data_IF_836205196724
#
_entry.id   IF_836205196724
#
_cell.length_a   1.000
_cell.length_b   1.000
_cell.length_c   1.000
_cell.angle_alpha   90.00
_cell.angle_beta   90.00
_cell.angle_gamma   90.00
#
_symmetry.space_group_name_H-M   'P 1'
#
loop_
_entity.id
_entity.type
_entity.pdbx_description
1 polymer ?
#
# COMPACT_ATOMS: atom_id res chain seq x y z
N UNK A 1 0.65 -7.61 -9.45
CA UNK A 1 0.26 -6.82 -8.43
C UNK A 1 -0.74 -5.94 -9.01
N UNK A 2 -1.99 -5.55 -9.22
CA UNK A 2 -3.16 -5.20 -9.61
C UNK A 2 -3.64 -3.93 -9.24
N UNK A 3 -3.64 -2.93 -9.63
CA UNK A 3 -4.33 -1.40 -8.94
C UNK A 3 -5.78 -1.57 -9.63
N UNK A 4 -6.39 -1.38 -8.47
CA UNK A 4 -7.73 -0.77 -8.33
C UNK A 4 -8.16 0.37 -7.91
N UNK A 5 -9.15 1.53 -8.90
CA UNK A 5 -9.86 2.55 -8.34
C UNK A 5 -10.43 2.17 -6.93
N UNK A 6 -10.70 2.73 -5.94
CA UNK A 6 -11.14 2.77 -4.58
C UNK A 6 -12.62 2.40 -4.51
N UNK A 7 -13.07 2.21 -4.09
CA UNK A 7 -14.48 1.95 -4.13
C UNK A 7 -15.61 1.82 -2.95
N UNK A 8 -16.53 2.99 -2.71
CA UNK A 8 -17.03 2.90 -1.13
C UNK A 8 -18.81 3.10 -1.48
N UNK A 9 -19.57 2.22 -1.17
CA UNK A 9 -20.98 2.42 -1.59
C UNK A 9 -21.31 2.24 -2.71
N UNK A 10 -20.95 1.56 -3.75
CA UNK A 10 -20.94 1.62 -5.25
C UNK A 10 -20.52 3.08 -5.93
N UNK A 11 -19.59 3.75 -4.68
CA UNK A 11 -19.07 5.14 -5.40
C UNK A 11 -17.45 4.89 -5.96
N UNK A 12 -16.86 5.26 -6.85
CA UNK A 12 -16.02 5.41 -7.05
C UNK A 12 -15.29 6.89 -6.78
N UNK A 13 -13.73 6.63 -5.64
CA UNK A 13 -13.55 7.54 -4.80
C UNK A 13 -12.56 8.18 -5.51
N UNK A 14 -12.08 9.55 -6.38
CA UNK A 14 -11.08 10.36 -7.05
C UNK A 14 -9.84 10.39 -6.29
N UNK A 15 -8.37 10.05 -6.66
CA UNK A 15 -7.46 10.12 -6.05
C UNK A 15 -7.31 9.05 -5.08
N UNK A 16 -8.00 7.60 -4.92
CA UNK A 16 -8.29 6.62 -4.17
C UNK A 16 -8.02 5.33 -4.79
N UNK A 17 -6.97 4.27 -4.44
CA UNK A 17 -6.51 3.50 -4.98
C UNK A 17 -6.24 2.25 -4.28
N UNK A 18 -6.77 0.95 -4.39
CA UNK A 18 -6.71 -0.34 -3.76
C UNK A 18 -5.59 -1.02 -4.83
N UNK A 19 -4.88 -1.70 -3.87
CA UNK A 19 -3.19 -2.42 -4.81
C UNK A 19 -4.00 -4.36 -4.28
N UNK A 20 -4.06 -5.00 -5.16
CA UNK A 20 -4.05 -6.22 -4.90
C UNK A 20 -2.75 -7.22 -5.62
N UNK A 21 -2.74 -8.77 -4.64
CA UNK A 21 -2.23 -9.52 -5.56
C UNK A 21 -3.29 -10.64 -5.03
N UNK A 22 -3.39 -11.32 -6.34
CA UNK A 22 -4.51 -12.57 -6.49
C UNK A 22 -5.89 -11.34 -5.95
N UNK A 23 -6.33 -12.16 -4.83
CA UNK A 23 -7.37 -11.90 -4.25
C UNK A 23 -7.11 -10.76 -3.21
N UNK A 24 -6.10 -10.82 -2.52
CA UNK A 24 -5.25 -10.13 -1.63
C UNK A 24 -5.04 -8.60 -1.55
N UNK A 25 -5.73 -7.97 -0.51
CA UNK A 25 -5.36 -6.49 -0.34
C UNK A 25 -4.69 -6.35 0.08
N UNK A 26 -3.58 -5.58 -0.52
CA UNK A 26 -2.00 -5.16 -0.04
C UNK A 26 -1.64 -3.66 0.34
N UNK A 27 -2.70 -3.14 -0.52
CA UNK A 27 -2.15 -1.92 0.48
C UNK A 27 -3.29 -0.93 -0.22
N UNK A 28 -3.84 0.69 0.13
CA UNK A 28 -4.94 1.18 0.22
C UNK A 28 -4.35 2.85 0.25
N UNK A 29 -4.12 3.42 -1.09
CA UNK A 29 -3.89 4.34 -1.38
C UNK A 29 -5.12 5.30 -1.41
N UNK A 30 -5.23 6.62 -0.12
CA UNK A 30 -6.66 6.98 0.20
C UNK A 30 -6.08 8.58 0.53
N UNK A 31 -7.23 9.50 0.17
CA UNK A 31 -6.98 11.31 0.21
C UNK A 31 -7.41 11.35 1.10
N UNK A 32 -7.12 12.90 2.29
CA UNK A 32 -8.33 13.31 3.14
C UNK A 32 -9.21 13.99 2.78
N UNK A 33 -10.22 13.86 2.96
CA UNK A 33 -11.19 15.01 2.37
C UNK A 33 -11.14 16.43 2.84
N UNK A 34 -10.08 16.72 3.73
CA UNK A 34 -10.00 17.96 3.94
C UNK A 34 -8.47 18.23 4.15
N UNK A 35 -8.06 19.33 2.96
CA UNK A 35 -6.40 19.13 2.72
C UNK A 35 -6.18 18.45 1.69
N UNK A 36 -6.12 19.08 0.68
CA UNK A 36 -5.03 18.03 -0.58
C UNK A 36 -4.33 18.10 -0.72
N UNK A 37 -2.79 18.11 0.14
CA UNK A 37 -1.48 18.59 -0.03
C UNK A 37 -0.87 16.89 0.63
N UNK A 38 -1.77 15.48 0.97
CA UNK A 38 -1.22 14.84 0.86
C UNK A 38 -2.13 13.45 1.12
N UNK A 39 -1.38 12.44 0.37
CA UNK A 39 -2.30 10.96 0.22
C UNK A 39 -1.64 10.59 1.25
N UNK A 40 -2.03 9.24 2.19
CA UNK A 40 -1.97 8.28 3.33
C UNK A 40 -2.08 6.91 2.19
N UNK A 41 -0.89 5.75 2.22
CA UNK A 41 -0.82 4.41 1.61
C UNK A 41 -0.45 4.00 2.52
N UNK A 42 -1.80 3.09 3.07
CA UNK A 42 -1.67 2.15 4.08
C UNK A 42 -1.24 0.74 3.75
N UNK A 43 -0.91 0.15 4.21
CA UNK A 43 -0.03 -1.18 3.94
C UNK A 43 -1.00 -2.25 4.71
N UNK A 44 -0.44 -3.32 4.04
CA UNK A 44 -1.56 -4.92 4.52
C UNK A 44 -2.74 -4.34 5.72
N UNK A 45 -3.39 -3.28 5.25
CA UNK A 45 -3.92 -2.86 6.10
C UNK A 45 -5.14 -3.77 6.98
N UNK A 46 -5.51 -4.83 6.43
CA UNK A 46 -6.32 -6.07 6.92
C UNK A 46 -6.01 -6.58 8.69
N UNK A 47 -3.99 -6.38 8.36
CA UNK A 47 -3.20 -6.53 9.39
C UNK A 47 -2.56 -5.65 10.30
N UNK A 48 -2.37 -4.77 9.58
CA UNK A 48 -1.72 -3.48 10.50
C UNK A 48 -2.61 -2.57 10.54
N UNK A 49 -3.90 -2.23 10.40
CA UNK A 49 -4.73 -1.37 10.18
C UNK A 49 -4.23 0.36 9.79
N UNK A 50 -4.30 0.96 11.07
CA UNK A 50 -3.68 2.52 10.80
C UNK A 50 -2.13 2.50 11.06
N UNK A 51 -1.63 1.13 11.64
CA UNK A 51 -0.53 1.91 11.99
C UNK A 51 1.10 1.73 11.37
N UNK A 52 0.88 1.05 9.81
CA UNK A 52 1.87 0.84 8.86
C UNK A 52 1.51 1.81 7.60
N UNK A 53 1.26 3.32 7.57
CA UNK A 53 1.31 4.28 6.83
C UNK A 53 2.29 5.09 6.31
N UNK A 54 2.11 5.43 5.12
CA UNK A 54 3.07 6.08 4.81
C UNK A 54 2.26 7.87 4.24
N UNK A 55 2.77 8.76 4.58
CA UNK A 55 2.53 10.14 3.77
C UNK A 55 2.77 10.46 2.55
N UNK A 56 2.20 10.48 1.21
CA UNK A 56 2.69 11.15 0.10
C UNK A 56 2.28 12.38 -0.07
N UNK A 57 3.36 13.67 -0.33
CA UNK A 57 3.23 14.43 -0.45
C UNK A 57 2.37 15.10 -1.55
N UNK A 58 0.76 15.62 -1.95
CA UNK A 58 0.41 15.95 -3.48
C UNK A 58 0.81 17.30 -3.92
N UNK A 59 1.46 17.81 -3.04
CA UNK A 59 1.74 19.30 -3.93
C UNK A 59 2.47 18.92 -4.98
N UNK A 60 2.05 19.76 -6.38
CA UNK A 60 2.91 19.85 -7.37
C UNK A 60 3.60 18.83 -8.29
N UNK A 61 2.10 17.73 -7.89
CA UNK A 61 2.68 16.43 -8.35
C UNK A 61 1.32 16.14 -9.16
N UNK A 62 0.75 15.50 -10.47
CA UNK A 62 -0.13 14.57 -10.63
C UNK A 62 -0.53 13.34 -10.10
N UNK A 63 -1.69 12.79 -10.24
CA UNK A 63 -2.15 11.55 -9.35
C UNK A 63 -1.70 10.25 -10.31
N UNK A 64 -1.15 10.92 -11.52
CA UNK A 64 -0.28 9.70 -12.40
C UNK A 64 1.25 9.24 -11.40
N UNK A 65 1.72 10.44 -11.07
CA UNK A 65 2.99 10.59 -10.18
C UNK A 65 2.88 9.99 -8.68
N UNK A 66 2.03 10.18 -8.54
CA UNK A 66 1.64 9.49 -6.86
C UNK A 66 1.63 8.56 -7.10
N UNK A 67 0.78 7.47 -8.19
CA UNK A 67 0.25 6.19 -8.01
C UNK A 67 1.46 5.35 -8.53
N UNK A 68 2.27 5.92 -9.37
CA UNK A 68 3.99 5.67 -9.64
C UNK A 68 4.46 5.73 -8.35
N UNK A 69 4.65 6.50 -7.38
CA UNK A 69 5.48 6.55 -6.25
C UNK A 69 4.78 5.68 -5.32
N UNK A 70 3.45 5.36 -4.64
CA UNK A 70 2.73 4.26 -4.27
C UNK A 70 3.28 2.68 -4.42
N UNK A 71 2.96 2.21 -5.77
CA UNK A 71 3.95 1.76 -6.76
C UNK A 71 4.75 0.73 -5.85
N UNK A 72 5.93 1.82 -5.87
CA UNK A 72 7.13 1.75 -5.73
C UNK A 72 7.40 1.50 -4.44
N UNK A 73 6.71 2.16 -3.18
CA UNK A 73 6.73 1.80 -2.27
C UNK A 73 6.15 0.57 -1.42
N UNK A 74 4.59 0.48 -2.35
CA UNK A 74 4.42 -1.16 -1.97
C UNK A 74 5.32 -2.14 -2.45
N UNK A 75 5.31 -2.18 -3.49
CA UNK A 75 6.55 -3.19 -4.16
C UNK A 75 7.82 -3.25 -2.91
N UNK A 76 8.33 -2.58 -2.59
CA UNK A 76 9.36 -2.54 -1.76
C UNK A 76 9.49 -2.79 -0.53
N UNK A 77 8.21 -2.61 0.10
CA UNK A 77 7.99 -3.19 1.43
C UNK A 77 7.10 -4.43 1.27
N UNK A 78 6.97 -5.06 0.54
CA UNK A 78 6.46 -6.34 0.12
C UNK A 78 7.73 -7.33 -0.14
N UNK A 79 8.64 -6.78 -0.77
CA UNK A 79 10.00 -7.42 -0.98
C UNK A 79 10.45 -7.69 0.64
N UNK A 80 10.87 -6.81 1.24
CA UNK A 80 11.42 -6.36 2.62
C UNK A 80 10.44 -7.64 3.71
N UNK A 81 9.18 -7.54 3.41
CA UNK A 81 8.20 -8.28 4.48
C UNK A 81 8.93 -10.14 3.56
N UNK A 82 8.82 -10.29 2.60
CA UNK A 82 9.11 -11.66 2.33
C UNK A 82 10.59 -12.18 2.06
N UNK A 83 11.66 -11.28 2.33
CA UNK A 83 12.80 -11.58 2.87
C UNK A 83 13.10 -11.90 4.16
N UNK A 84 12.28 -11.05 4.71
CA UNK A 84 12.02 -11.32 6.77
C UNK A 84 11.43 -12.47 6.49
N UNK A 85 10.67 -13.30 6.32
CA UNK A 85 10.15 -14.12 6.46
C UNK A 85 10.65 -15.32 5.79
N UNK A 86 12.00 -15.21 4.58
CA UNK A 86 12.53 -16.42 4.02
C UNK A 86 13.44 -16.25 4.96
N UNK A 87 14.16 -15.56 5.26
CA UNK A 87 15.15 -15.79 6.25
C UNK A 87 14.81 -15.89 7.82
N UNK A 88 13.87 -15.84 8.09
CA UNK A 88 13.20 -16.13 9.67
C UNK A 88 13.05 -18.03 8.90
N UNK A 89 12.21 -18.52 7.79
CA UNK A 89 12.75 -19.84 7.60
C UNK A 89 13.51 -20.72 7.47
N UNK A 90 14.67 -19.96 6.95
CA UNK A 90 15.93 -20.43 6.75
C UNK A 90 16.63 -20.85 8.02
N UNK A 91 16.59 -19.65 9.34
CA UNK A 91 16.94 -20.20 10.41
C UNK A 91 16.04 -21.25 11.54
N UNK A 92 15.22 -21.75 11.03
CA UNK A 92 13.72 -22.39 11.72
C UNK A 92 14.44 -24.04 10.96
N UNK A 93 15.41 -24.25 10.46
CA UNK A 93 15.74 -25.74 9.79
C UNK A 93 17.01 -26.15 10.45
N UNK A 94 17.50 -25.63 11.48
CA UNK A 94 18.75 -25.99 12.18
C UNK A 94 18.57 -26.59 13.80
N UNK A 95 17.44 -27.12 14.12
CA UNK A 95 17.31 -27.97 15.12
C UNK A 95 17.52 -29.13 15.05
N UNK A 96 18.77 -30.05 14.58
CA UNK A 96 18.96 -31.77 14.60
C UNK A 96 19.77 -31.96 16.07
#
# INVERSE_FOLDING_TARGET
MEVRKHRVKNRWIYGEYDFYIGEELVAQLTTQLVGVDYAYLYFLPKIYRDNDRTRIDLRYITYDEVLEEAIKIVTKKLYLQSMNILGSLKSIEVEE
#
